data_IF_611156418413
#
_entry.id   IF_611156418413
#
_cell.length_a   1.000
_cell.length_b   1.000
_cell.length_c   1.000
_cell.angle_alpha   90.00
_cell.angle_beta   90.00
_cell.angle_gamma   90.00
#
_symmetry.space_group_name_H-M   'P 1'
#
loop_
_entity.id
_entity.type
_entity.pdbx_description
1 polymer ?
#
# COMPACT_ATOMS: atom_id res chain seq x y z
N UNK A 1 -37.95 11.77 5.33
CA UNK A 1 -36.80 12.47 5.51
C UNK A 1 -37.03 13.31 6.92
N UNK A 2 -36.41 12.79 7.47
CA UNK A 2 -34.66 13.46 7.42
C UNK A 2 -33.48 12.68 7.84
N UNK A 3 -32.73 12.64 6.46
CA UNK A 3 -31.24 12.77 6.35
C UNK A 3 -30.66 12.57 7.06
N UNK A 4 -30.15 10.81 7.32
CA UNK A 4 -28.90 10.72 8.13
C UNK A 4 -27.05 11.33 7.63
N UNK A 5 -26.47 11.90 8.83
CA UNK A 5 -25.32 12.33 8.87
C UNK A 5 -24.00 11.45 8.20
N UNK A 6 -24.04 11.68 6.95
CA UNK A 6 -22.61 11.16 6.38
C UNK A 6 -21.32 12.07 7.69
N UNK A 7 -21.17 10.99 8.04
CA UNK A 7 -19.57 11.32 8.49
C UNK A 7 -18.52 11.18 7.43
N UNK A 8 -18.41 12.09 6.38
CA UNK A 8 -17.12 12.02 6.24
C UNK A 8 -15.70 11.98 6.96
N UNK A 9 -15.40 11.07 6.67
CA UNK A 9 -14.10 10.67 7.44
C UNK A 9 -13.08 11.15 6.54
N UNK A 10 -12.71 12.98 7.28
CA UNK A 10 -11.32 13.38 6.97
C UNK A 10 -10.22 12.64 6.75
N UNK A 11 -9.89 12.57 5.25
CA UNK A 11 -8.75 11.95 5.29
C UNK A 11 -7.31 12.54 5.52
N UNK A 12 -7.39 11.86 6.81
CA UNK A 12 -5.89 12.38 7.82
C UNK A 12 -4.76 13.06 6.88
N UNK A 13 -4.55 14.27 7.06
CA UNK A 13 -3.44 14.89 5.63
C UNK A 13 -2.02 14.26 5.66
N UNK A 14 -2.04 14.46 4.51
CA UNK A 14 -0.44 13.93 4.06
C UNK A 14 0.39 15.05 4.26
N UNK A 15 1.55 15.24 5.12
CA UNK A 15 2.26 16.15 4.99
C UNK A 15 2.08 16.79 3.63
N UNK A 16 1.75 18.00 3.70
CA UNK A 16 2.13 19.30 2.87
C UNK A 16 3.76 19.37 2.86
N UNK A 17 4.44 19.21 1.74
CA UNK A 17 5.85 19.23 1.84
C UNK A 17 6.12 20.86 1.33
N UNK A 18 7.34 21.42 1.71
CA UNK A 18 7.53 22.73 1.02
C UNK A 18 7.89 22.56 -0.23
N UNK A 19 7.88 21.93 -0.71
CA UNK A 19 8.06 21.44 -2.41
C UNK A 19 6.86 21.66 -3.19
N UNK A 20 6.52 22.30 -3.92
CA UNK A 20 5.07 22.31 -4.62
C UNK A 20 5.37 20.52 -5.33
N UNK A 21 4.02 20.13 -5.69
CA UNK A 21 3.55 18.26 -5.79
C UNK A 21 4.98 18.24 -6.88
N UNK A 22 5.65 16.83 -6.11
CA UNK A 22 6.54 16.05 -6.44
C UNK A 22 7.34 16.27 -5.59
N UNK A 23 8.39 17.64 -5.34
CA UNK A 23 8.97 17.82 -4.49
C UNK A 23 9.16 17.83 -2.91
N UNK A 24 9.67 16.99 -1.91
CA UNK A 24 9.93 17.11 -1.10
C UNK A 24 11.01 18.13 -0.11
N UNK A 25 12.26 18.65 -0.72
CA UNK A 25 12.89 19.77 -0.25
C UNK A 25 14.96 19.56 -0.87
N UNK A 26 15.26 20.18 -0.58
CA UNK A 26 16.49 20.13 -0.93
C UNK A 26 17.72 18.99 0.36
N UNK A 27 18.54 18.55 -0.12
CA UNK A 27 19.06 17.59 0.71
C UNK A 27 20.12 18.30 1.35
N UNK A 28 20.69 18.26 2.88
CA UNK A 28 21.68 18.90 3.36
C UNK A 28 22.86 18.16 3.32
N UNK A 29 23.56 17.61 2.20
CA UNK A 29 24.52 16.47 1.83
C UNK A 29 24.69 17.02 0.46
N UNK A 30 24.26 16.99 -0.24
CA UNK A 30 24.05 17.24 -1.96
C UNK A 30 23.97 18.51 -2.11
N UNK A 31 22.69 19.48 -1.51
CA UNK A 31 22.47 20.71 -1.89
C UNK A 31 21.26 20.34 -3.03
N UNK A 32 21.04 19.12 -3.52
CA UNK A 32 20.07 19.04 -4.86
C UNK A 32 18.61 18.87 -4.41
N UNK A 33 17.59 19.04 -4.95
CA UNK A 33 16.32 18.19 -4.38
C UNK A 33 15.68 17.07 -4.57
N UNK A 34 14.99 16.55 -3.95
CA UNK A 34 14.87 15.15 -3.90
C UNK A 34 13.02 14.99 -4.15
N UNK A 35 12.63 14.06 -4.22
CA UNK A 35 10.92 14.17 -4.51
C UNK A 35 10.72 13.22 -3.00
N UNK A 36 9.17 13.52 -2.18
CA UNK A 36 8.73 12.96 -1.60
C UNK A 36 8.44 11.27 -1.29
N UNK A 37 8.33 10.44 -3.13
CA UNK A 37 8.43 9.28 -3.59
C UNK A 37 9.63 8.93 -4.40
N UNK A 38 10.53 7.86 -3.45
CA UNK A 38 11.59 6.87 -3.86
C UNK A 38 11.50 5.75 -4.00
N UNK A 39 12.18 4.95 -4.70
CA UNK A 39 12.24 3.53 -4.87
C UNK A 39 13.53 2.84 -4.39
N UNK A 40 13.12 1.31 -3.72
CA UNK A 40 14.46 0.94 -3.40
C UNK A 40 15.19 0.66 -4.66
N UNK A 41 14.77 -0.19 -5.78
CA UNK A 41 15.32 0.10 -6.91
C UNK A 41 14.56 0.00 -7.94
N UNK A 42 15.45 0.00 -9.50
CA UNK A 42 14.19 0.37 -10.12
C UNK A 42 15.64 1.20 -11.45
N UNK A 43 14.77 1.83 -12.50
CA UNK A 43 15.46 1.81 -13.64
C UNK A 43 15.40 3.51 -13.61
N UNK A 44 16.39 3.84 -13.03
CA UNK A 44 17.23 5.56 -12.46
C UNK A 44 18.18 5.43 -13.88
N UNK A 45 18.07 6.56 -14.60
CA UNK A 45 19.15 6.99 -16.01
C UNK A 45 20.88 7.35 -15.29
N UNK A 46 20.74 7.80 -14.27
CA UNK A 46 22.16 8.48 -13.77
C UNK A 46 22.80 7.29 -12.73
N UNK A 47 24.16 6.94 -11.96
CA UNK A 47 24.63 6.79 -10.97
C UNK A 47 24.56 7.74 -10.32
N UNK A 48 24.74 9.28 -10.53
CA UNK A 48 24.54 10.32 -9.86
C UNK A 48 23.52 11.06 -9.64
N UNK A 49 23.07 11.45 -8.69
CA UNK A 49 21.62 12.11 -8.45
C UNK A 49 21.31 13.27 -9.39
N UNK A 50 20.68 13.20 -10.63
CA UNK A 50 20.34 14.40 -11.25
C UNK A 50 19.74 15.65 -9.96
N UNK A 51 19.78 16.78 -10.80
CA UNK A 51 18.82 18.06 -10.06
C UNK A 51 18.01 17.92 -11.00
N UNK A 52 16.57 18.10 -9.99
CA UNK A 52 15.60 17.96 -9.88
C UNK A 52 14.60 19.17 -10.35
N UNK A 53 13.67 18.97 -11.34
CA UNK A 53 12.72 20.66 -11.30
C UNK A 53 11.56 19.80 -11.21
N UNK A 54 10.58 20.77 -10.19
CA UNK A 54 9.32 20.53 -10.08
C UNK A 54 8.24 20.07 -11.58
N UNK A 55 8.64 20.58 -12.75
CA UNK A 55 7.97 20.62 -14.16
C UNK A 55 8.11 19.34 -14.50
N UNK A 56 9.56 18.79 -14.16
CA UNK A 56 9.96 17.28 -14.58
C UNK A 56 9.21 16.18 -13.06
N UNK A 57 9.68 16.25 -11.74
CA UNK A 57 9.22 15.53 -11.23
C UNK A 57 7.53 15.48 -11.40
N UNK A 58 6.44 16.49 -11.74
CA UNK A 58 5.00 16.24 -12.48
C UNK A 58 5.07 15.45 -13.51
N UNK A 59 6.04 15.67 -14.76
CA UNK A 59 5.57 14.38 -15.51
C UNK A 59 5.13 13.27 -15.23
N UNK A 60 4.18 12.99 -15.92
CA UNK A 60 3.72 11.43 -15.96
C UNK A 60 4.44 10.17 -16.19
N UNK A 61 5.57 11.06 -16.87
CA UNK A 61 6.30 9.77 -17.95
C UNK A 61 7.84 9.77 -16.90
N UNK A 62 7.76 10.97 -15.37
CA UNK A 62 9.04 10.82 -14.49
C UNK A 62 9.33 9.79 -13.99
N UNK A 63 10.35 8.67 -13.68
CA UNK A 63 10.94 7.95 -13.14
C UNK A 63 11.25 8.47 -12.00
N UNK A 64 10.89 7.97 -10.55
CA UNK A 64 11.34 8.16 -9.28
C UNK A 64 12.40 7.62 -8.94
N UNK A 65 13.78 8.12 -8.63
CA UNK A 65 14.72 8.11 -7.98
C UNK A 65 15.27 6.26 -6.98
N UNK A 66 15.89 5.74 -7.36
CA UNK A 66 16.15 4.47 -7.07
C UNK A 66 17.60 4.57 -6.47
N UNK A 67 17.87 3.62 -5.32
CA UNK A 67 18.82 3.57 -4.82
C UNK A 67 20.12 2.14 -5.47
N UNK A 68 19.58 1.38 -5.84
CA UNK A 68 19.78 0.33 -7.08
C UNK A 68 19.60 0.43 -8.29
N UNK A 69 20.26 0.35 -9.27
CA UNK A 69 19.94 0.60 -10.92
C UNK A 69 19.82 -0.80 -11.17
N UNK A 70 17.79 -0.93 -11.85
CA UNK A 70 17.60 -2.13 -12.07
C UNK A 70 16.66 -1.55 -13.59
N UNK A 71 16.69 -3.05 -14.27
CA UNK A 71 15.93 -2.32 -15.56
C UNK A 71 14.38 -2.22 -15.49
N UNK A 72 14.19 -3.06 -14.10
CA UNK A 72 12.49 -3.10 -13.32
C UNK A 72 12.53 -2.65 -12.38
N UNK A 73 12.02 -2.36 -11.54
CA UNK A 73 11.72 -2.64 -10.09
C UNK A 73 11.40 -4.12 -9.73
N UNK A 74 11.71 -3.81 -8.68
CA UNK A 74 11.49 -5.34 -7.61
C UNK A 74 10.27 -5.29 -7.00
N UNK A 75 9.39 -6.17 -6.68
CA UNK A 75 8.44 -6.28 -6.23
C UNK A 75 9.36 -6.08 -4.73
N UNK A 76 8.46 -5.52 -3.62
CA UNK A 76 8.19 -5.41 -2.62
C UNK A 76 7.95 -6.47 -1.47
N UNK A 77 8.98 -7.19 -0.77
CA UNK A 77 8.31 -8.45 0.05
C UNK A 77 7.77 -7.74 1.24
N UNK A 78 6.99 -6.76 2.07
CA UNK A 78 6.51 -6.10 2.86
C UNK A 78 5.35 -6.55 2.92
N UNK A 79 4.47 -6.60 4.46
CA UNK A 79 3.38 -7.22 4.74
C UNK A 79 2.36 -6.32 4.20
N UNK A 80 1.61 -6.80 3.08
CA UNK A 80 0.22 -6.14 2.40
C UNK A 80 -0.71 -6.31 3.63
N UNK A 81 -1.71 -4.62 3.48
CA UNK A 81 -2.66 -4.71 4.56
C UNK A 81 -4.08 -5.28 3.78
N UNK A 82 -4.97 -6.36 4.85
CA UNK A 82 -6.17 -6.51 4.36
C UNK A 82 -7.24 -6.44 4.80
N UNK A 83 -7.99 -5.50 4.02
CA UNK A 83 -9.25 -4.61 4.29
C UNK A 83 -10.64 -5.72 3.65
N UNK A 84 -11.48 -5.57 5.42
CA UNK A 84 -12.93 -6.84 4.94
C UNK A 84 -13.56 -5.89 5.94
N UNK A 85 -15.28 -5.71 5.40
CA UNK A 85 -16.27 -5.93 5.42
C UNK A 85 -17.65 -6.49 5.33
N UNK A 86 -18.48 -6.34 6.39
CA UNK A 86 -19.73 -7.21 6.12
C UNK A 86 -19.63 -8.31 7.41
N UNK A 87 -20.31 -9.13 6.85
CA UNK A 87 -20.00 -10.68 7.60
C UNK A 87 -19.31 -11.48 7.67
N UNK A 88 -18.62 -11.94 8.94
CA UNK A 88 -17.01 -12.24 8.96
C UNK A 88 -16.35 -11.82 8.91
N UNK A 89 -16.41 -10.22 8.55
CA UNK A 89 -15.01 -9.27 8.50
C UNK A 89 -14.04 -9.33 9.89
N UNK A 90 -14.40 -9.88 11.02
CA UNK A 90 -13.51 -10.01 12.38
C UNK A 90 -12.94 -11.32 12.16
N UNK A 91 -12.62 -11.67 11.29
CA UNK A 91 -11.96 -13.03 10.66
C UNK A 91 -10.53 -12.31 10.43
N UNK A 92 -10.33 -10.85 10.32
CA UNK A 92 -9.41 -10.43 8.97
C UNK A 92 -8.71 -9.63 10.17
N UNK A 93 -8.20 -9.86 11.51
CA UNK A 93 -7.78 -9.25 12.66
C UNK A 93 -6.38 -9.71 12.88
N UNK A 94 -5.11 -8.46 13.16
CA UNK A 94 -4.06 -9.36 13.00
C UNK A 94 -3.11 -9.45 12.12
N UNK A 95 -2.24 -10.31 11.75
CA UNK A 95 -1.10 -10.59 11.00
C UNK A 95 -1.70 -11.97 10.64
N UNK A 96 -1.57 -12.52 9.68
CA UNK A 96 -1.78 -13.48 8.71
C UNK A 96 -1.29 -13.49 7.85
N UNK A 97 -0.86 -15.00 7.61
CA UNK A 97 -0.05 -15.45 6.16
C UNK A 97 -1.16 -15.73 4.75
N UNK A 98 -0.85 -15.25 3.48
CA UNK A 98 -1.66 -15.01 2.09
C UNK A 98 -2.42 -15.86 2.41
N UNK A 99 -1.64 -17.48 2.44
CA UNK A 99 -2.45 -18.49 2.59
C UNK A 99 -4.06 -18.21 3.41
N UNK A 100 -4.08 -17.72 4.73
CA UNK A 100 -5.62 -17.09 5.15
C UNK A 100 -6.53 -16.93 4.68
N UNK A 101 -6.75 -16.14 3.62
CA UNK A 101 -7.29 -15.08 2.95
C UNK A 101 -8.25 -16.24 2.48
N UNK A 102 -7.71 -17.02 1.22
CA UNK A 102 -9.24 -17.99 0.75
C UNK A 102 -9.84 -19.09 2.11
N UNK A 103 -9.19 -19.49 2.68
CA UNK A 103 -9.71 -20.11 3.46
C UNK A 103 -10.65 -19.49 4.54
N UNK A 104 -10.45 -18.67 4.97
CA UNK A 104 -11.35 -17.36 5.94
C UNK A 104 -12.66 -16.97 5.09
N UNK A 105 -12.25 -16.97 3.66
CA UNK A 105 -13.08 -16.37 2.87
C UNK A 105 -14.13 -17.68 2.83
N UNK A 106 -13.77 -18.68 2.57
CA UNK A 106 -13.98 -20.11 2.48
C UNK A 106 -15.12 -20.55 3.44
N UNK A 107 -14.65 -20.56 4.67
CA UNK A 107 -15.57 -20.35 5.68
C UNK A 107 -16.74 -19.33 6.14
N UNK A 108 -16.12 -17.99 5.73
CA UNK A 108 -17.63 -17.05 5.72
C UNK A 108 -18.57 -17.69 4.92
N UNK A 109 -18.57 -17.93 3.67
CA UNK A 109 -19.05 -18.22 2.75
C UNK A 109 -19.67 -19.47 2.44
N UNK A 110 -19.19 -20.76 3.71
CA UNK A 110 -19.63 -22.10 3.88
C UNK A 110 -19.53 -22.99 2.50
N UNK A 111 -18.21 -22.28 1.17
CA UNK A 111 -17.86 -23.23 0.46
C UNK A 111 -16.92 -23.79 0.70
N UNK A 112 -16.39 -24.86 -0.15
CA UNK A 112 -15.47 -25.62 -0.18
C UNK A 112 -15.67 -26.66 1.03
N UNK A 113 -14.32 -26.83 1.55
CA UNK A 113 -14.43 -27.60 2.63
C UNK A 113 -14.82 -27.21 4.01
N UNK A 114 -16.06 -26.27 4.14
CA UNK A 114 -16.80 -25.45 4.67
C UNK A 114 -18.20 -25.44 4.45
N UNK A 115 -18.56 -26.59 3.38
CA UNK A 115 -19.50 -26.60 2.90
C UNK A 115 -20.39 -27.90 3.86
N UNK A 116 -21.82 -27.38 3.81
CA UNK A 116 -22.71 -28.62 4.50
C UNK A 116 -23.11 -28.30 6.06
N UNK A 117 -24.12 -29.28 6.37
CA UNK A 117 -24.62 -29.30 7.78
C UNK A 117 -23.75 -28.89 9.19
N UNK A 118 -22.85 -28.85 8.90
CA UNK A 118 -21.89 -28.08 9.80
C UNK A 118 -20.82 -26.67 9.40
N UNK A 119 -22.01 -26.08 8.27
CA UNK A 119 -20.77 -24.92 8.26
C UNK A 119 -20.91 -23.78 9.47
N UNK A 120 -19.91 -23.23 9.97
CA UNK A 120 -19.42 -22.54 10.95
C UNK A 120 -18.96 -23.68 12.24
N UNK A 121 -19.41 -24.63 12.14
CA UNK A 121 -18.84 -25.64 13.34
C UNK A 121 -17.26 -25.17 13.93
N UNK A 122 -16.78 -25.17 14.90
CA UNK A 122 -15.68 -24.95 15.39
C UNK A 122 -14.65 -26.08 14.86
N UNK A 123 -14.01 -25.68 13.44
CA UNK A 123 -12.75 -26.27 13.23
C UNK A 123 -11.82 -25.53 13.29
N UNK A 124 -11.39 -24.41 13.85
CA UNK A 124 -10.96 -22.79 13.78
C UNK A 124 -10.19 -23.13 15.05
N UNK A 125 -10.37 -24.21 16.00
CA UNK A 125 -9.47 -24.43 17.72
C UNK A 125 -7.79 -24.85 17.17
N UNK A 126 -7.25 -23.47 16.71
CA UNK A 126 -5.98 -23.90 16.51
C UNK A 126 -4.84 -25.18 17.17
N UNK A 127 -3.71 -25.69 16.28
CA UNK A 127 -2.38 -25.53 16.99
C UNK A 127 -1.56 -24.85 16.84
#
# INVERSE_FOLDING_TARGET
MPEGRRESSSLHGLPRFPGGAGLAGFSDVDQQPYTVLAYGNGPTTSQERANLSEKETTSMNYTQQAAFLKRLETHSGEDVAVFAAGAWAHLFSGVHDQTYIPHALAYAACIGQFSGAECHSEQMKGH
#
